data_IF_140273939175
#
_entry.id   IF_140273939175
#
_cell.length_a   1.000
_cell.length_b   1.000
_cell.length_c   1.000
_cell.angle_alpha   90.00
_cell.angle_beta   90.00
_cell.angle_gamma   90.00
#
_symmetry.space_group_name_H-M   'P 1'
#
loop_
_entity.id
_entity.type
_entity.pdbx_description
1 polymer ?
#
# COMPACT_ATOMS: atom_id res chain seq x y z
N UNK A 1 -4.09 -13.75 22.49
CA UNK A 1 -4.66 -12.54 21.75
C UNK A 1 -5.19 -11.28 22.74
N UNK A 2 -4.38 -10.51 22.20
CA UNK A 2 -5.52 -9.13 22.52
C UNK A 2 -6.58 -8.77 21.58
N UNK A 3 -7.53 -8.35 22.48
CA UNK A 3 -9.03 -7.54 21.63
C UNK A 3 -8.29 -6.84 20.68
N UNK A 4 -9.25 -6.68 19.35
CA UNK A 4 -8.54 -5.84 18.54
C UNK A 4 -8.81 -4.15 18.83
N UNK A 5 -8.29 -3.18 18.11
CA UNK A 5 -8.86 -2.14 18.07
C UNK A 5 -9.87 -1.89 17.52
N UNK A 6 -10.28 -2.09 16.66
CA UNK A 6 -11.99 -1.95 16.09
C UNK A 6 -12.82 -2.09 16.45
N UNK A 7 -12.59 -3.24 17.32
CA UNK A 7 -13.57 -3.97 18.47
C UNK A 7 -14.15 -2.87 19.91
N UNK A 8 -12.90 -2.48 19.87
CA UNK A 8 -12.65 -1.79 21.31
C UNK A 8 -13.23 -0.11 20.96
N UNK A 9 -13.15 0.40 19.31
CA UNK A 9 -13.61 1.75 19.26
C UNK A 9 -15.03 1.95 18.97
N UNK A 10 -15.49 0.38 18.34
CA UNK A 10 -16.62 0.88 17.80
C UNK A 10 -18.25 0.71 19.21
N UNK A 11 -18.91 1.30 18.82
CA UNK A 11 -19.91 1.44 20.18
C UNK A 11 -20.59 -0.18 20.11
N UNK A 12 -21.08 -0.69 21.07
CA UNK A 12 -21.18 -0.71 22.39
C UNK A 12 -20.20 -0.38 22.96
N UNK A 13 -19.10 -1.49 22.52
CA UNK A 13 -17.68 -1.12 23.13
C UNK A 13 -17.34 0.01 23.47
N UNK A 14 -17.04 1.01 22.46
CA UNK A 14 -16.12 2.08 22.04
C UNK A 14 -17.05 3.45 22.13
N UNK A 15 -16.31 4.38 21.45
CA UNK A 15 -17.32 5.51 21.54
C UNK A 15 -17.81 6.15 19.97
N UNK A 16 -17.21 4.89 19.37
CA UNK A 16 -17.41 5.54 18.03
C UNK A 16 -18.34 4.93 16.76
N UNK A 17 -19.08 5.09 16.06
CA UNK A 17 -19.92 4.27 15.12
C UNK A 17 -19.36 3.87 14.08
N UNK A 18 -19.73 3.04 13.96
CA UNK A 18 -19.05 1.62 12.91
C UNK A 18 -19.82 -0.24 12.75
N UNK A 19 -18.76 -0.61 12.17
CA UNK A 19 -19.34 -2.24 11.72
C UNK A 19 -18.29 -2.97 11.34
N UNK A 20 -18.45 -3.79 11.65
CA UNK A 20 -17.44 -5.56 11.28
C UNK A 20 -18.33 -6.15 10.34
N UNK A 21 -18.32 -6.55 9.15
CA UNK A 21 -18.79 -7.12 7.78
C UNK A 21 -17.80 -8.00 7.40
N UNK A 22 -18.25 -9.68 7.72
CA UNK A 22 -17.60 -10.47 7.29
C UNK A 22 -18.55 -11.01 5.97
N UNK A 23 -17.30 -11.28 4.70
CA UNK A 23 -17.56 -11.49 3.37
C UNK A 23 -16.68 -12.20 2.67
N UNK A 24 -17.60 -14.09 3.17
CA UNK A 24 -16.77 -14.87 2.79
C UNK A 24 -14.75 -15.15 3.46
N UNK A 25 -13.90 -14.64 2.35
CA UNK A 25 -12.57 -15.13 2.58
C UNK A 25 -12.14 -13.76 2.74
N UNK A 26 -12.98 -12.52 3.05
CA UNK A 26 -12.74 -10.92 3.17
C UNK A 26 -13.52 -10.83 4.32
N UNK A 27 -13.10 -9.59 4.62
CA UNK A 27 -14.04 -8.72 5.94
C UNK A 27 -13.57 -7.64 5.70
N UNK A 28 -14.58 -6.58 6.18
CA UNK A 28 -14.45 -5.07 5.76
C UNK A 28 -15.00 -4.55 7.57
N UNK A 29 -14.38 -3.59 8.25
CA UNK A 29 -14.68 -3.38 9.25
C UNK A 29 -14.58 -1.63 9.01
N UNK A 30 -15.38 -0.78 9.48
CA UNK A 30 -15.64 0.43 9.48
C UNK A 30 -15.44 1.71 11.16
N UNK A 31 -14.86 2.39 11.15
CA UNK A 31 -14.85 3.69 12.41
C UNK A 31 -15.05 4.79 12.02
N UNK A 32 -16.21 5.24 12.32
CA UNK A 32 -16.12 6.97 12.20
C UNK A 32 -15.76 7.93 12.79
N UNK A 33 -14.80 8.53 12.52
CA UNK A 33 -14.20 9.34 13.62
C UNK A 33 -13.93 11.21 13.36
N UNK A 34 -13.48 11.50 12.26
CA UNK A 34 -13.59 12.41 11.52
C UNK A 34 -14.09 12.73 10.45
N UNK A 35 -14.81 13.74 10.47
CA UNK A 35 -16.33 13.84 8.91
C UNK A 35 -15.38 13.84 7.97
N UNK A 36 -13.98 14.78 8.10
CA UNK A 36 -13.69 15.22 6.55
C UNK A 36 -12.65 14.11 6.03
N UNK A 37 -11.71 13.00 6.99
CA UNK A 37 -10.70 12.38 6.27
C UNK A 37 -11.20 11.07 6.69
N UNK A 38 -11.40 10.33 5.22
CA UNK A 38 -11.69 8.65 5.12
C UNK A 38 -10.34 8.45 4.86
N UNK A 39 -10.16 7.55 5.46
CA UNK A 39 -8.90 6.44 4.69
C UNK A 39 -9.20 4.94 5.02
N UNK A 40 -9.15 4.38 3.80
CA UNK A 40 -9.68 3.00 2.61
C UNK A 40 -8.08 2.42 2.71
N UNK A 41 -8.28 1.31 3.50
CA UNK A 41 -6.79 0.32 3.67
C UNK A 41 -7.14 -1.08 3.42
N UNK A 42 -6.12 -1.61 2.76
CA UNK A 42 -6.02 -2.88 2.12
C UNK A 42 -5.07 -3.58 2.81
N UNK A 43 -5.15 -4.99 3.24
CA UNK A 43 -3.87 -5.99 3.47
C UNK A 43 -3.34 -6.02 2.78
N UNK A 44 -1.97 -6.67 3.10
CA UNK A 44 -0.55 -7.13 2.03
C UNK A 44 -0.85 -8.42 2.33
N UNK A 45 0.04 -8.86 1.98
CA UNK A 45 0.36 -10.70 2.30
C UNK A 45 0.51 -11.07 3.10
N UNK A 46 1.64 -10.15 3.43
CA UNK A 46 1.90 -10.45 5.68
C UNK A 46 0.97 -10.79 6.26
N UNK A 47 -0.46 -9.61 6.28
CA UNK A 47 -1.54 -9.53 7.30
C UNK A 47 -2.37 -10.73 6.76
N UNK A 48 -2.38 -11.25 5.57
CA UNK A 48 -3.54 -11.77 4.97
C UNK A 48 -3.46 -13.15 5.78
N UNK A 49 -4.71 -13.43 5.54
CA UNK A 49 -4.87 -14.82 6.34
C UNK A 49 -5.26 -14.65 7.44
N UNK A 50 -5.37 -15.78 8.24
CA UNK A 50 -6.16 -16.20 10.06
C UNK A 50 -7.12 -15.44 10.28
N UNK A 51 -7.87 -15.46 10.98
CA UNK A 51 -9.10 -15.05 11.81
C UNK A 51 -9.31 -13.37 11.91
N UNK A 52 -10.05 -12.99 11.13
CA UNK A 52 -10.19 -11.31 10.46
C UNK A 52 -10.81 -10.39 11.57
N UNK A 53 -11.82 -11.42 12.38
CA UNK A 53 -12.26 -10.51 13.87
C UNK A 53 -11.31 -11.14 14.65
N UNK A 54 -10.20 -11.21 14.86
CA UNK A 54 -9.14 -11.39 15.94
C UNK A 54 -8.18 -10.70 15.85
N UNK A 55 -8.25 -9.89 14.79
CA UNK A 55 -7.15 -8.81 14.62
C UNK A 55 -7.39 -7.19 13.58
N UNK A 56 -6.61 -6.46 14.02
CA UNK A 56 -6.76 -5.14 13.36
C UNK A 56 -6.29 -5.40 11.71
N UNK A 57 -7.04 -4.73 10.86
CA UNK A 57 -6.79 -4.54 9.36
C UNK A 57 -5.33 -3.29 8.92
N UNK A 58 -4.66 -3.50 7.98
CA UNK A 58 -3.35 -2.77 8.32
C UNK A 58 -3.66 -1.44 8.12
N UNK A 59 -2.48 -1.18 9.06
CA UNK A 59 -2.42 0.42 9.58
C UNK A 59 -3.88 0.84 10.42
N UNK A 60 -4.34 0.82 11.09
CA UNK A 60 -5.29 0.64 12.07
C UNK A 60 -5.05 1.75 13.25
N UNK A 61 -4.02 1.49 13.55
CA UNK A 61 -3.46 2.28 14.47
C UNK A 61 -2.98 3.71 13.87
N UNK A 62 -2.04 3.22 12.98
CA UNK A 62 -1.75 4.70 12.42
C UNK A 62 -2.99 5.81 12.32
N UNK A 63 -3.85 5.02 11.56
CA UNK A 63 -5.30 6.06 11.60
C UNK A 63 -5.82 6.31 12.21
N UNK A 64 -6.25 5.63 13.54
CA UNK A 64 -6.79 5.56 14.93
C UNK A 64 -5.70 7.05 15.53
N UNK A 65 -4.65 6.73 15.93
CA UNK A 65 -3.41 8.06 15.94
C UNK A 65 -3.39 9.44 15.31
N UNK A 66 -4.13 9.48 14.00
CA UNK A 66 -4.62 10.60 13.32
C UNK A 66 -5.96 11.06 13.54
N UNK A 67 -7.21 10.26 14.02
CA UNK A 67 -8.29 11.11 14.27
C UNK A 67 -9.01 10.58 13.07
N UNK A 68 -8.32 9.79 12.01
CA UNK A 68 -9.35 10.12 11.02
C UNK A 68 -10.49 8.47 11.15
N UNK A 69 -11.13 8.75 9.76
CA UNK A 69 -11.96 7.88 9.92
C UNK A 69 -11.55 6.71 8.67
N UNK A 70 -11.69 5.12 9.23
CA UNK A 70 -10.96 3.77 8.53
C UNK A 70 -12.28 2.84 8.08
N UNK A 71 -11.94 2.94 6.89
CA UNK A 71 -12.62 1.88 6.67
C UNK A 71 -11.32 0.61 6.03
N UNK A 72 -11.37 -0.25 6.58
CA UNK A 72 -10.19 -1.58 6.66
C UNK A 72 -10.62 -3.08 5.99
N UNK A 73 -9.90 -3.25 4.94
CA UNK A 73 -10.40 -4.54 4.25
C UNK A 73 -9.63 -5.21 4.37
N UNK A 74 -9.33 -6.84 5.01
CA UNK A 74 -9.22 -7.39 5.65
C UNK A 74 -8.93 -8.56 4.08
N UNK A 75 -8.32 -9.59 4.14
CA UNK A 75 -8.02 -10.33 2.88
C UNK A 75 -7.37 -12.11 3.74
N UNK A 76 -8.36 -13.11 3.07
CA UNK A 76 -7.66 -14.27 3.82
C UNK A 76 -7.25 -15.06 3.75
N UNK A 77 -6.15 -14.29 2.44
CA UNK A 77 -5.19 -15.18 2.13
C UNK A 77 -4.85 -14.36 0.14
N UNK A 78 -3.62 -14.58 -0.24
CA UNK A 78 -3.35 -14.27 -1.37
C UNK A 78 -4.18 -13.72 -2.57
N UNK A 79 -5.67 -12.94 -1.84
CA UNK A 79 -6.52 -12.75 -3.18
C UNK A 79 -6.28 -11.82 -3.92
N UNK A 80 -5.80 -10.99 -3.87
CA UNK A 80 -5.82 -9.33 -4.91
C UNK A 80 -7.15 -9.15 -4.78
N UNK A 81 -8.16 -9.27 -3.50
CA UNK A 81 -9.38 -8.59 -3.26
C UNK A 81 -10.00 -9.43 -4.92
N UNK A 82 -9.80 -10.22 -5.38
CA UNK A 82 -10.73 -10.90 -6.49
C UNK A 82 -11.87 -11.84 -6.08
N UNK A 83 -12.82 -11.33 -5.48
CA UNK A 83 -14.10 -11.68 -5.12
C UNK A 83 -15.15 -11.05 -5.42
N UNK A 84 -16.50 -11.02 -5.99
CA UNK A 84 -17.95 -10.73 -6.88
C UNK A 84 -18.01 -10.14 -5.17
N UNK A 85 -17.90 -10.71 -3.84
CA UNK A 85 -19.33 -10.25 -2.84
C UNK A 85 -18.35 -9.13 -2.05
N UNK A 86 -17.05 -9.18 -2.31
CA UNK A 86 -16.09 -7.95 -1.88
C UNK A 86 -16.95 -6.85 -2.94
N UNK A 87 -16.59 -7.18 -3.93
CA UNK A 87 -16.89 -6.05 -5.14
C UNK A 87 -18.04 -5.37 -5.10
N UNK A 88 -19.27 -6.57 -4.80
CA UNK A 88 -20.39 -5.91 -4.58
C UNK A 88 -20.75 -5.06 -3.39
N UNK A 89 -20.30 -5.50 -2.13
CA UNK A 89 -20.17 -5.09 -1.19
C UNK A 89 -19.86 -3.66 -1.50
N UNK A 90 -18.53 -3.42 -1.80
CA UNK A 90 -18.11 -1.85 -2.00
C UNK A 90 -18.37 -1.72 -2.60
N UNK A 91 -19.36 -1.94 -3.66
CA UNK A 91 -19.98 -0.76 -4.58
C UNK A 91 -21.33 -0.65 -4.15
N UNK A 92 -22.15 -1.28 -3.02
CA UNK A 92 -23.02 -1.06 -2.70
C UNK A 92 -22.80 -0.01 -1.22
N UNK A 93 -21.99 -0.04 -0.58
CA UNK A 93 -20.99 0.93 -0.10
C UNK A 93 -21.04 2.25 -0.70
N UNK A 94 -21.09 2.57 -1.55
CA UNK A 94 -20.96 3.85 -2.62
C UNK A 94 -22.16 3.98 -3.14
N UNK A 95 -23.06 3.43 -3.64
CA UNK A 95 -24.45 3.68 -3.87
C UNK A 95 -25.22 4.40 -2.45
N UNK A 96 -24.95 3.80 -1.42
CA UNK A 96 -25.30 4.09 -0.02
C UNK A 96 -25.25 5.53 -0.05
N UNK A 97 -23.90 6.07 -0.53
CA UNK A 97 -23.50 7.44 -0.37
C UNK A 97 -22.03 7.73 0.88
N UNK A 98 -21.89 6.45 0.79
CA UNK A 98 -20.46 6.77 2.45
C UNK A 98 -19.81 6.93 1.72
N UNK A 99 -19.08 7.48 0.61
CA UNK A 99 -17.49 7.78 0.25
C UNK A 99 -18.24 9.16 0.56
N UNK A 100 -19.20 9.94 -0.23
CA UNK A 100 -19.80 11.22 -0.41
C UNK A 100 -20.08 12.19 1.26
N UNK A 101 -19.91 11.66 1.81
CA UNK A 101 -20.10 12.49 3.40
C UNK A 101 -18.18 12.64 3.76
N UNK A 102 -17.74 12.36 3.22
CA UNK A 102 -16.28 12.85 3.22
C UNK A 102 -15.21 14.10 2.80
N UNK A 103 -15.12 14.83 3.01
CA UNK A 103 -14.49 16.17 2.44
C UNK A 103 -13.00 15.39 1.45
N UNK A 104 -12.58 14.63 2.42
CA UNK A 104 -11.29 14.17 1.34
C UNK A 104 -11.26 12.61 2.28
N UNK A 105 -11.23 11.89 0.79
CA UNK A 105 -10.96 10.05 1.10
C UNK A 105 -9.49 9.71 -0.02
N UNK A 106 -8.74 9.06 0.75
CA UNK A 106 -7.48 8.29 0.57
C UNK A 106 -7.20 6.68 0.44
N UNK A 107 -7.20 6.02 -0.48
CA UNK A 107 -6.55 4.52 -0.42
C UNK A 107 -5.12 4.44 -0.43
N UNK A 108 -5.13 3.76 0.52
CA UNK A 108 -3.77 3.45 0.79
C UNK A 108 -3.40 1.63 0.69
N UNK A 109 -2.51 1.13 0.54
CA UNK A 109 -2.17 -0.37 0.52
C UNK A 109 -0.57 -0.42 0.19
N UNK A 110 0.35 -1.87 0.61
CA UNK A 110 1.63 -2.01 0.16
C UNK A 110 1.21 -3.63 -0.97
N UNK A 111 1.76 -3.67 -1.68
CA UNK A 111 1.96 -4.74 -2.90
C UNK A 111 0.22 -5.46 -3.13
N UNK A 112 0.06 -6.26 -2.51
CA UNK A 112 -1.65 -6.95 -2.99
C UNK A 112 -2.48 -5.60 -1.78
N UNK A 113 -2.09 -5.27 -0.83
CA UNK A 113 -2.78 -4.31 -0.63
C UNK A 113 -2.93 -2.76 -1.58
N UNK A 114 -1.87 -2.56 -2.23
CA UNK A 114 -1.67 -1.54 -3.27
C UNK A 114 -2.20 -1.67 -4.60
N UNK A 115 -2.75 -3.11 -4.85
CA UNK A 115 -3.26 -3.29 -6.15
C UNK A 115 -5.01 -2.54 -5.77
N UNK A 116 -5.62 -3.86 -4.24
CA UNK A 116 -6.59 -3.00 -3.76
C UNK A 116 -6.98 -1.52 -3.92
N UNK A 117 -5.89 -0.85 -3.16
CA UNK A 117 -5.88 0.49 -3.41
C UNK A 117 -5.90 1.45 -4.77
N UNK A 118 -5.70 0.91 -5.58
CA UNK A 118 -5.65 1.30 -7.20
C UNK A 118 -7.02 0.96 -7.73
N UNK A 119 -7.60 -0.55 -7.67
CA UNK A 119 -8.56 -1.20 -8.06
C UNK A 119 -9.62 -0.30 -7.84
N UNK A 120 -9.85 -0.32 -6.49
CA UNK A 120 -11.33 0.78 -5.80
C UNK A 120 -11.10 1.83 -5.38
N UNK A 121 -9.96 2.57 -5.93
CA UNK A 121 -10.14 4.03 -5.91
C UNK A 121 -11.31 4.92 -6.81
N UNK A 122 -11.99 4.62 -7.75
CA UNK A 122 -13.45 4.64 -8.53
C UNK A 122 -14.53 4.53 -7.47
N UNK A 123 -14.35 4.05 -6.58
CA UNK A 123 -15.42 4.25 -5.29
C UNK A 123 -15.45 5.26 -4.70
N UNK A 124 -14.44 6.26 -4.72
CA UNK A 124 -14.12 7.73 -4.42
C UNK A 124 -13.63 8.74 -5.16
N UNK A 125 -14.23 9.25 -6.18
CA UNK A 125 -14.33 10.17 -7.15
C UNK A 125 -13.01 11.48 -6.52
N UNK A 126 -12.03 11.61 -7.15
CA UNK A 126 -11.34 12.96 -6.71
C UNK A 126 -10.02 12.42 -5.34
N UNK A 127 -10.04 11.17 -5.04
CA UNK A 127 -9.41 10.32 -3.93
C UNK A 127 -8.39 10.19 -4.88
N UNK A 128 -7.16 10.09 -3.38
CA UNK A 128 -5.84 10.69 -3.16
C UNK A 128 -5.54 8.51 -3.06
N UNK A 129 -4.74 7.73 -3.70
CA UNK A 129 -4.06 7.25 -3.81
C UNK A 129 -2.59 6.82 -3.40
N UNK A 130 -2.61 6.36 -2.23
CA UNK A 130 -0.80 5.62 -1.66
C UNK A 130 -0.63 4.33 -2.10
N UNK A 131 -0.21 3.82 -3.20
CA UNK A 131 0.87 2.95 -3.59
C UNK A 131 2.21 2.89 -2.74
N UNK A 132 2.50 1.43 -2.06
CA UNK A 132 3.57 0.91 -2.17
C UNK A 132 3.95 -0.82 -2.84
N UNK A 133 4.70 -0.21 -4.06
CA UNK A 133 5.06 -1.41 -4.65
C UNK A 133 3.77 -2.04 -5.36
N UNK A 134 3.02 -1.56 -6.05
CA UNK A 134 1.84 -1.99 -6.19
C UNK A 134 1.87 -3.24 -7.30
N UNK A 135 1.04 -4.01 -7.71
CA UNK A 135 1.02 -4.67 -8.72
C UNK A 135 -0.22 -3.86 -9.66
N UNK A 136 -0.30 -4.08 -11.36
CA UNK A 136 -1.53 -3.28 -11.33
C UNK A 136 -2.32 -4.51 -12.46
N UNK A 137 -1.99 -5.52 -12.39
CA UNK A 137 -2.96 -6.80 -12.75
C UNK A 137 -1.74 -7.81 -11.88
N UNK A 138 -2.10 -9.42 -12.22
CA UNK A 138 -1.61 -10.82 -11.91
C UNK A 138 -2.37 -11.43 -13.36
N UNK A 139 -2.99 -10.67 -14.15
CA UNK A 139 -3.74 -11.84 -15.55
C UNK A 139 -2.47 -11.79 -16.12
N UNK A 140 -2.28 -12.93 -16.43
CA UNK A 140 -0.81 -13.53 -17.20
C UNK A 140 -1.15 -13.40 -18.60
N UNK A 141 -2.16 -13.17 -19.29
CA UNK A 141 -2.52 -12.16 -20.68
C UNK A 141 -1.73 -10.91 -20.88
N UNK A 142 -2.27 -9.93 -19.74
CA UNK A 142 -1.58 -8.66 -19.49
C UNK A 142 -0.36 -8.39 -18.83
N UNK A 143 -0.18 -9.47 -17.83
CA UNK A 143 1.68 -9.37 -17.36
C UNK A 143 2.12 -10.41 -17.02
N UNK A 144 2.27 -11.42 -18.95
CA UNK A 144 3.40 -12.41 -17.89
C UNK A 144 4.89 -12.52 -17.72
N UNK A 145 4.88 -11.16 -17.49
CA UNK A 145 6.54 -11.07 -17.05
C UNK A 145 6.38 -10.87 -15.58
N UNK A 146 5.22 -10.90 -14.55
CA UNK A 146 5.23 -11.23 -13.64
C UNK A 146 4.86 -12.18 -12.74
N UNK A 147 5.65 -13.40 -12.62
CA UNK A 147 5.47 -14.38 -11.77
C UNK A 147 5.57 -14.44 -10.14
N UNK A 148 6.13 -13.79 -9.57
CA UNK A 148 6.62 -14.17 -8.25
C UNK A 148 5.02 -14.08 -7.41
N UNK A 149 3.61 -14.29 -8.25
CA UNK A 149 2.46 -14.13 -7.15
C UNK A 149 1.45 -14.84 -7.64
N UNK A 150 2.29 -16.71 -7.73
CA UNK A 150 1.54 -17.55 -8.39
C UNK A 150 0.16 -17.65 -7.93
N UNK A 151 0.10 -18.04 -6.06
CA UNK A 151 -1.30 -17.72 -5.84
C UNK A 151 -2.34 -16.56 -6.33
N UNK A 152 -1.86 -15.62 -6.23
CA UNK A 152 -2.71 -14.60 -7.11
C UNK A 152 -2.76 -14.32 -8.37
N UNK A 153 -1.69 -15.10 -9.38
CA UNK A 153 -2.15 -15.78 -10.66
C UNK A 153 -3.24 -16.22 -11.04
N UNK A 154 -3.89 -17.14 -10.19
CA UNK A 154 -4.95 -18.24 -9.59
C UNK A 154 -6.12 -17.40 -9.46
N UNK A 155 -6.39 -16.38 -9.31
CA UNK A 155 -7.37 -15.45 -8.69
C UNK A 155 -8.46 -15.19 -10.12
N UNK A 156 -9.70 -15.12 -9.88
CA UNK A 156 -10.42 -14.78 -11.35
C UNK A 156 -9.92 -12.87 -11.34
N UNK A 157 -9.36 -13.35 -12.70
CA UNK A 157 -8.94 -11.93 -13.42
C UNK A 157 -10.14 -11.64 -14.29
N UNK A 158 -11.20 -12.43 -14.37
CA UNK A 158 -12.71 -12.13 -15.21
C UNK A 158 -13.42 -10.89 -14.45
N UNK A 159 -13.51 -10.39 -13.33
CA UNK A 159 -14.24 -10.35 -12.40
C UNK A 159 -13.98 -8.43 -12.61
N UNK A 160 -14.57 -7.55 -12.83
CA UNK A 160 -14.33 -6.33 -12.71
C UNK A 160 -12.66 -5.59 -12.05
N UNK A 161 -12.50 -4.73 -12.53
CA UNK A 161 -11.11 -3.70 -11.79
C UNK A 161 -10.22 -4.85 -11.58
N UNK A 162 -9.72 -5.92 -12.83
CA UNK A 162 -8.84 -6.72 -12.79
C UNK A 162 -7.74 -6.54 -13.52
N UNK A 163 -7.84 -5.06 -14.56
CA UNK A 163 -6.51 -4.09 -14.64
C UNK A 163 -6.78 -2.74 -13.92
N UNK A 164 -6.17 -1.91 -12.95
CA UNK A 164 -6.76 -0.84 -12.63
C UNK A 164 -5.66 0.04 -13.83
N UNK A 165 -5.10 -0.40 -14.36
CA UNK A 165 -4.99 1.00 -15.18
C UNK A 165 -6.21 1.66 -15.81
N UNK A 166 -7.18 0.81 -16.21
CA UNK A 166 -8.70 1.06 -16.72
C UNK A 166 -9.55 1.97 -15.99
N UNK A 167 -9.50 2.33 -14.64
CA UNK A 167 -9.99 3.04 -13.81
C UNK A 167 -9.81 4.22 -12.74
N UNK A 168 -8.59 4.38 -13.32
CA UNK A 168 -7.98 5.63 -12.71
C UNK A 168 -8.29 6.68 -13.07
N UNK A 169 -8.94 7.50 -13.91
CA UNK A 169 -9.49 8.67 -14.93
C UNK A 169 -10.26 9.17 -13.75
N UNK A 170 -10.74 8.89 -12.81
CA UNK A 170 -11.82 9.71 -11.60
C UNK A 170 -10.53 10.09 -10.29
N UNK A 171 -9.41 9.47 -10.46
CA UNK A 171 -8.58 9.65 -8.95
C UNK A 171 -7.59 10.85 -9.49
N UNK A 172 -7.98 11.42 -7.82
CA UNK A 172 -7.76 12.70 -7.78
C UNK A 172 -5.88 12.85 -7.92
N UNK A 173 -4.83 11.99 -7.13
CA UNK A 173 -3.84 11.81 -7.43
C UNK A 173 -3.08 10.27 -6.94
N UNK A 174 -2.55 10.20 -7.44
CA UNK A 174 -1.73 8.45 -6.82
C UNK A 174 -0.07 8.47 -6.35
N UNK A 175 0.08 8.37 -5.38
CA UNK A 175 1.66 7.99 -5.00
C UNK A 175 1.83 6.37 -4.83
N UNK A 176 3.14 6.73 -5.87
CA UNK A 176 3.21 5.68 -6.13
C UNK A 176 4.79 5.20 -5.61
N UNK A 177 4.92 5.11 -4.50
CA UNK A 177 6.48 4.13 -4.08
C UNK A 177 6.65 3.06 -4.39
N UNK A 178 8.30 3.16 -5.21
CA UNK A 178 8.52 1.74 -5.35
C UNK A 178 10.33 1.66 -5.80
N UNK A 179 10.49 0.86 -5.77
CA UNK A 179 12.32 0.53 -6.08
C UNK A 179 12.44 0.44 -7.40
N UNK A 180 12.74 0.91 -8.43
CA UNK A 180 13.17 0.96 -9.92
C UNK A 180 13.96 -0.15 -10.00
N UNK A 181 14.99 -0.45 -9.71
CA UNK A 181 15.42 -1.45 -9.40
C UNK A 181 15.33 -2.93 -9.49
N UNK A 182 13.67 -3.35 -9.09
CA UNK A 182 12.83 -4.54 -9.13
C UNK A 182 12.30 -4.43 -9.96
N UNK A 183 12.56 -4.66 -11.30
CA UNK A 183 12.60 -4.42 -12.65
C UNK A 183 10.17 -4.63 -12.70
N UNK A 184 10.08 -5.79 -11.95
CA UNK A 184 8.54 -6.03 -11.64
C UNK A 184 7.81 -4.69 -11.54
N UNK A 185 8.19 -4.37 -10.53
CA UNK A 185 7.87 -3.44 -9.67
C UNK A 185 7.51 -1.72 -10.65
N UNK A 186 8.98 -1.82 -10.87
CA UNK A 186 9.23 -0.76 -12.09
C UNK A 186 8.06 -0.73 -13.48
N UNK A 187 8.06 -1.99 -14.01
CA UNK A 187 7.18 -2.63 -15.57
C UNK A 187 5.51 -2.02 -14.82
N UNK A 188 4.96 -2.19 -13.29
CA UNK A 188 4.03 -1.60 -13.30
C UNK A 188 3.81 -0.55 -13.02
N UNK A 189 4.50 0.09 -12.70
CA UNK A 189 4.17 1.64 -12.54
C UNK A 189 4.60 2.38 -13.65
N UNK A 190 5.30 1.68 -15.06
CA UNK A 190 5.30 2.36 -16.24
C UNK A 190 3.93 2.24 -16.86
N UNK A 191 2.81 0.82 -16.80
CA UNK A 191 1.92 0.93 -16.89
C UNK A 191 0.72 2.11 -16.38
N UNK A 192 0.96 2.81 -15.58
CA UNK A 192 -0.25 3.77 -15.08
C UNK A 192 0.42 5.15 -15.81
N UNK A 193 -0.79 5.34 -16.32
CA UNK A 193 -0.95 6.51 -17.17
C UNK A 193 -2.10 7.72 -16.76
N UNK A 194 -1.50 8.62 -15.90
CA UNK A 194 -2.56 9.86 -15.16
C UNK A 194 -1.52 10.67 -14.95
N UNK A 195 -2.34 11.84 -15.45
CA UNK A 195 -1.55 12.99 -14.89
C UNK A 195 -1.05 13.27 -13.78
N UNK A 196 -1.55 13.19 -12.59
CA UNK A 196 -1.72 13.52 -11.49
C UNK A 196 -0.79 12.30 -10.75
N UNK A 197 -0.05 11.44 -11.81
CA UNK A 197 0.87 10.07 -10.90
C UNK A 197 2.14 11.20 -10.49
N UNK A 198 2.26 10.79 -9.33
CA UNK A 198 3.52 11.10 -8.63
C UNK A 198 4.19 9.72 -8.37
N UNK A 199 5.42 9.15 -9.20
CA UNK A 199 6.19 7.96 -8.68
C UNK A 199 7.53 8.48 -7.87
N UNK A 200 7.42 7.75 -6.93
CA UNK A 200 8.64 8.01 -5.67
C UNK A 200 9.29 6.74 -5.95
N UNK A 201 10.36 7.02 -5.83
CA UNK A 201 11.59 6.20 -6.44
C UNK A 201 12.43 5.93 -5.19
N UNK A 202 11.94 4.54 -4.38
CA UNK A 202 12.69 3.74 -3.12
C UNK A 202 14.20 2.93 -3.58
N UNK A 203 14.70 3.68 -4.22
CA UNK A 203 15.60 3.02 -4.87
C UNK A 203 16.66 2.10 -3.33
N UNK A 204 16.60 1.03 -3.99
CA UNK A 204 17.64 -0.06 -3.20
C UNK A 204 16.75 -0.31 -1.94
N UNK A 205 15.72 -0.32 -1.58
CA UNK A 205 14.47 -0.75 -0.52
C UNK A 205 14.33 -1.79 -1.02
N UNK A 206 13.77 -2.50 -2.09
CA UNK A 206 13.37 -3.63 -2.64
C UNK A 206 11.75 -3.52 -2.70
N UNK A 207 11.42 -4.74 -3.26
CA UNK A 207 9.88 -4.72 -3.04
C UNK A 207 8.74 -4.36 -1.85
N UNK A 208 9.91 -4.64 -0.66
CA UNK A 208 9.02 -4.54 0.74
C UNK A 208 9.38 -2.94 1.35
N UNK A 209 9.66 -1.85 0.30
CA UNK A 209 9.82 -0.51 0.58
C UNK A 209 9.26 -0.22 1.76
N UNK A 210 8.03 -0.22 2.07
CA UNK A 210 7.26 0.15 3.12
C UNK A 210 8.01 0.01 4.48
N UNK A 211 7.92 -1.60 4.70
CA UNK A 211 8.53 -1.65 5.85
C UNK A 211 9.88 -1.28 6.47
N UNK A 212 11.03 -1.15 4.82
CA UNK A 212 12.46 -0.81 5.13
C UNK A 212 11.72 0.78 5.63
N UNK A 213 11.27 1.85 5.43
CA UNK A 213 10.66 2.98 6.10
C UNK A 213 10.02 3.08 7.21
N UNK A 214 9.23 2.21 7.37
CA UNK A 214 8.94 1.90 8.92
C UNK A 214 10.00 1.90 9.68
N UNK A 215 11.01 1.04 9.74
CA UNK A 215 12.31 0.55 10.24
C UNK A 215 13.26 1.71 10.05
N UNK A 216 13.28 2.84 9.25
CA UNK A 216 14.15 4.12 9.17
C UNK A 216 12.75 5.36 9.63
N UNK A 217 12.02 4.92 10.56
CA UNK A 217 10.39 5.66 11.23
C UNK A 217 10.47 6.68 10.10
N UNK A 218 10.48 6.48 8.94
CA UNK A 218 9.80 7.36 7.98
C UNK A 218 8.31 7.29 7.61
N UNK A 219 7.84 6.00 7.22
CA UNK A 219 6.77 5.77 7.09
C UNK A 219 5.42 6.33 7.28
N UNK A 220 5.18 6.32 8.26
CA UNK A 220 4.44 7.19 9.00
C UNK A 220 4.08 8.94 8.44
N UNK A 221 5.45 8.98 8.71
CA UNK A 221 5.40 10.99 7.91
C UNK A 221 5.42 10.82 6.33
N UNK A 222 5.84 9.85 5.65
CA UNK A 222 5.49 9.49 4.21
C UNK A 222 3.67 9.24 4.32
N UNK A 223 2.89 8.34 4.53
CA UNK A 223 1.87 8.23 4.67
C UNK A 223 1.15 9.49 4.88
N UNK A 224 1.16 10.25 6.00
CA UNK A 224 0.71 11.27 6.22
C UNK A 224 0.77 12.19 5.41
N UNK A 225 1.87 12.69 5.04
CA UNK A 225 2.09 13.84 3.91
C UNK A 225 1.23 13.47 2.48
N UNK A 226 1.19 12.10 2.62
CA UNK A 226 0.34 11.33 1.57
C UNK A 226 -0.98 11.48 0.93
N UNK A 227 -1.71 10.92 2.62
CA UNK A 227 -2.45 10.45 2.63
C UNK A 227 -3.60 11.98 2.47
N UNK A 228 -3.10 13.66 2.82
CA UNK A 228 -2.83 14.87 2.84
C UNK A 228 -2.62 15.54 1.48
N UNK A 229 -2.65 14.86 0.61
CA UNK A 229 -2.03 15.28 -0.91
C UNK A 229 -1.04 16.04 -0.56
N UNK A 230 -0.25 16.48 0.59
CA UNK A 230 1.05 17.58 0.78
C UNK A 230 2.52 17.06 0.09
N UNK A 231 2.68 15.52 0.13
CA UNK A 231 3.80 15.27 0.31
C UNK A 231 4.30 15.70 -1.18
N UNK A 232 5.56 15.86 -1.22
CA UNK A 232 6.28 16.53 -2.43
C UNK A 232 7.15 15.50 -2.46
N UNK A 233 7.79 15.30 -4.03
CA UNK A 233 8.93 14.33 -4.51
C UNK A 233 10.27 14.99 -3.60
N UNK A 234 10.59 15.88 -3.52
CA UNK A 234 11.74 16.76 -2.87
C UNK A 234 12.03 15.95 -1.49
N UNK A 235 10.53 15.81 -0.68
CA UNK A 235 10.79 15.81 0.78
C UNK A 235 10.48 14.19 0.88
N UNK A 236 9.82 13.27 0.10
CA UNK A 236 10.28 12.02 0.00
C UNK A 236 11.70 11.70 -0.18
N UNK A 237 12.36 12.23 -1.45
CA UNK A 237 13.80 12.26 -1.39
C UNK A 237 15.04 12.27 -0.37
N UNK A 238 14.72 13.48 0.47
CA UNK A 238 15.12 13.91 1.84
C UNK A 238 15.10 12.98 2.82
N UNK A 239 13.71 12.51 3.05
CA UNK A 239 13.52 11.88 3.97
C UNK A 239 14.08 10.48 3.80
N UNK A 240 14.11 9.97 2.62
CA UNK A 240 14.85 8.74 1.85
C UNK A 240 16.17 8.62 1.83
N UNK A 241 16.82 10.05 2.31
CA UNK A 241 18.37 9.49 2.17
C UNK A 241 18.93 8.41 3.31
N UNK A 242 18.08 8.24 4.03
CA UNK A 242 18.47 7.56 5.18
C UNK A 242 18.81 6.40 4.90
N UNK A 243 18.49 5.89 4.41
CA UNK A 243 18.18 4.01 3.75
C UNK A 243 19.65 3.80 3.47
N UNK A 244 20.56 4.53 2.85
CA UNK A 244 22.13 4.51 2.92
C UNK A 244 22.92 4.30 3.98
N UNK A 245 22.06 4.08 5.17
CA UNK A 245 22.26 3.67 6.72
C UNK A 245 21.86 1.81 6.60
N UNK A 246 20.81 1.76 6.04
CA UNK A 246 20.13 0.31 6.57
C UNK A 246 21.32 -0.79 5.73
N UNK A 247 20.77 -1.72 6.77
CA UNK A 247 21.91 -3.10 5.81
C UNK A 247 20.93 -4.08 4.85
N UNK A 248 19.19 -3.53 4.55
CA UNK A 248 18.60 -4.06 3.57
C UNK A 248 18.64 -2.93 2.07
N UNK A 249 19.15 -1.77 2.49
CA UNK A 249 19.66 -1.35 1.23
C UNK A 249 21.05 -1.55 0.37
N UNK A 250 22.18 -2.00 1.56
CA UNK A 250 23.32 -2.12 1.19
C UNK A 250 22.90 -3.96 0.25
N UNK A 251 22.48 -4.86 1.18
CA UNK A 251 22.12 -6.20 0.27
C UNK A 251 21.30 -6.16 -1.33
N UNK A 252 20.60 -4.91 -1.28
CA UNK A 252 19.67 -5.05 -2.49
C UNK A 252 20.59 -4.49 -3.46
N UNK A 253 21.55 -3.48 -2.97
CA UNK A 253 22.56 -2.54 -3.98
C UNK A 253 23.61 -3.58 -4.47
N UNK A 254 24.32 -4.67 -3.73
CA UNK A 254 25.14 -5.79 -3.59
C UNK A 254 24.77 -6.78 -4.75
N UNK A 255 23.14 -6.97 -4.44
CA UNK A 255 22.92 -7.59 -5.51
C UNK A 255 22.25 -7.13 -6.95
N UNK A 256 21.57 -6.33 -7.13
CA UNK A 256 21.55 -5.33 -7.76
C UNK A 256 22.88 -5.33 -8.97
N UNK A 257 23.55 -5.27 -7.74
CA UNK A 257 25.31 -4.65 -9.51
C UNK A 257 25.93 -5.98 -9.80
N UNK A 258 25.48 -6.91 -9.34
CA UNK A 258 25.80 -8.63 -8.95
C UNK A 258 24.91 -8.84 -10.39
N UNK A 259 23.74 -8.71 -10.39
CA UNK A 259 22.98 -9.44 -11.35
C UNK A 259 23.62 -8.65 -12.70
N UNK A 260 24.19 -7.47 -12.71
CA UNK A 260 23.97 -6.60 -13.91
C UNK A 260 25.77 -6.71 -14.18
N UNK A 261 26.23 -7.72 -13.71
CA UNK A 261 27.73 -8.30 -14.14
C UNK A 261 28.47 -7.08 -13.58
N UNK A 262 28.46 -6.39 -12.85
CA UNK A 262 29.37 -5.04 -11.88
C UNK A 262 29.77 -5.54 -10.84
N UNK A 263 29.89 -6.71 -10.15
CA UNK A 263 30.14 -7.61 -9.15
C UNK A 263 31.70 -6.56 -8.94
N UNK A 264 32.17 -6.02 -9.82
CA UNK A 264 33.86 -5.86 -9.79
C UNK A 264 33.48 -4.29 -8.64
N UNK A 265 32.28 -3.83 -8.40
CA UNK A 265 31.75 -2.32 -7.90
C UNK A 265 31.80 -2.45 -6.07
N UNK A 266 31.31 -3.93 -6.49
CA UNK A 266 30.42 -4.48 -4.58
C UNK A 266 31.48 -4.21 -3.94
N UNK A 267 32.73 -4.02 -4.10
CA UNK A 267 34.07 -4.37 -2.59
C UNK A 267 33.90 -2.49 -2.58
N UNK A 268 34.15 -1.52 -3.43
CA UNK A 268 34.44 -0.05 -2.93
C UNK A 268 32.54 0.65 -2.57
N UNK A 269 31.88 -0.21 -3.24
CA UNK A 269 30.39 0.09 -2.25
C UNK A 269 30.09 0.14 -1.23
N UNK A 270 30.31 -1.25 -0.41
CA UNK A 270 30.11 -1.89 0.82
C UNK A 270 31.49 -0.94 1.57
N UNK A 271 32.65 -0.58 1.31
CA UNK A 271 33.58 0.17 2.01
C UNK A 271 32.48 1.51 2.29
N UNK A 272 32.65 2.15 0.77
CA UNK A 272 31.67 3.43 1.29
C UNK A 272 30.52 3.14 2.03
N UNK A 273 29.57 2.46 1.84
CA UNK A 273 28.93 2.21 3.17
C UNK A 273 29.06 1.96 4.63
N UNK A 274 30.25 0.92 5.12
CA UNK A 274 31.02 1.03 6.06
C UNK A 274 31.35 2.46 6.89
N UNK A 275 31.81 3.18 5.83
CA UNK A 275 32.67 4.09 6.20
C UNK A 275 31.27 5.68 6.98
N UNK A 276 30.36 5.48 5.89
CA UNK A 276 29.31 6.42 5.88
C UNK A 276 28.46 6.20 7.63
N UNK A 277 28.44 4.51 7.68
CA UNK A 277 27.75 4.58 8.90
C UNK A 277 28.85 4.54 9.86
N UNK A 278 29.69 4.42 9.78
CA UNK A 278 30.78 4.86 11.02
C UNK A 278 30.93 6.49 11.52
N UNK A 279 30.67 7.10 10.65
CA UNK A 279 30.87 8.84 10.70
C UNK A 279 28.95 8.91 11.56
N UNK A 280 28.42 7.99 11.32
CA UNK A 280 27.58 8.26 11.86
C UNK A 280 26.72 8.57 13.38
N UNK A 281 28.02 6.75 13.94
CA UNK A 281 27.83 6.37 15.51
C UNK A 281 28.95 7.28 16.30
N UNK A 282 29.65 8.11 15.29
CA UNK A 282 30.67 8.78 16.19
C UNK A 282 30.02 10.46 16.35
#
# INVERSE_FOLDING_TARGET
>A
MGVPLWYKDIFPQGEFDGFYRKLGNHAVNYIERDPNQLVITFDNLAEAGGRHYARDAWATKFIGDNGWSHLGIFAGGPTWFRDQRLIDYLSNLKAEGLFRHYANVALAGTSMGAFGALAFAHLAPGSTVVAFSPQTTLNQSIAPWDRRFWKGMKQDWSLPYSDVTQHLDQVGKIYAVYDPYIEQDRMHIERIQHPNLVPLKAIGLGHKSAMVLRRMDQLKLIMSGAIKGTLTQSEFYQRNRDRKNVLVYRRNIEEYLTERGKEHRVPRFRRAFKLRRAAREA
#
